data_IF_054710828017
#
_entry.id   IF_054710828017
#
_cell.length_a   1.000
_cell.length_b   1.000
_cell.length_c   1.000
_cell.angle_alpha   90.00
_cell.angle_beta   90.00
_cell.angle_gamma   90.00
#
_symmetry.space_group_name_H-M   'P 1'
#
loop_
_entity.id
_entity.type
_entity.pdbx_description
1 polymer ?
#
# COMPACT_ATOMS: atom_id res chain seq x y z
N UNK A 1 5.93 4.02 12.21
CA UNK A 1 6.00 2.64 12.22
C UNK A 1 6.87 2.15 11.39
N UNK A 2 8.09 1.45 11.82
CA UNK A 2 9.52 0.94 11.36
C UNK A 2 8.83 0.21 10.23
N UNK A 3 9.13 0.51 9.00
CA UNK A 3 8.65 0.20 7.86
C UNK A 3 9.77 -1.26 7.83
N UNK A 4 10.58 -2.00 8.82
CA UNK A 4 10.60 -3.36 8.52
C UNK A 4 9.87 -3.78 9.04
N UNK A 5 9.03 -3.95 9.80
CA UNK A 5 7.84 -4.58 10.38
C UNK A 5 6.95 -5.06 9.15
N UNK A 6 7.15 -3.95 8.11
CA UNK A 6 5.92 -4.53 7.23
C UNK A 6 6.48 -4.94 6.38
N UNK A 7 7.47 -5.32 6.30
CA UNK A 7 8.64 -6.54 5.41
C UNK A 7 8.42 -7.65 5.67
N UNK A 8 9.15 -7.95 6.82
CA UNK A 8 8.80 -9.16 8.45
C UNK A 8 6.79 -9.79 7.64
N UNK A 9 6.21 -8.76 8.58
CA UNK A 9 4.88 -9.52 7.78
C UNK A 9 4.83 -10.00 6.70
N UNK A 10 5.41 -9.06 5.43
CA UNK A 10 5.12 -9.74 4.06
C UNK A 10 5.73 -10.88 4.14
N UNK A 11 7.05 -11.18 4.65
CA UNK A 11 7.86 -12.39 4.43
C UNK A 11 6.64 -13.70 5.17
N UNK A 12 6.59 -13.20 6.21
CA UNK A 12 5.61 -14.65 7.32
C UNK A 12 4.39 -14.86 6.39
N UNK A 13 3.65 -13.79 6.02
CA UNK A 13 2.58 -13.73 5.18
C UNK A 13 3.03 -15.11 3.65
N UNK A 14 4.02 -14.30 2.72
CA UNK A 14 4.30 -15.51 1.55
C UNK A 14 4.38 -16.64 2.31
N UNK A 15 5.16 -16.53 3.33
CA UNK A 15 6.05 -18.39 4.10
C UNK A 15 5.21 -19.07 4.52
N UNK A 16 3.74 -18.67 5.08
CA UNK A 16 2.50 -19.16 5.18
C UNK A 16 1.56 -18.96 3.90
N UNK A 17 1.54 -19.07 3.38
CA UNK A 17 0.65 -18.58 2.12
C UNK A 17 -0.18 -19.23 1.97
N UNK A 18 0.34 -20.77 2.12
CA UNK A 18 -0.79 -22.09 2.00
C UNK A 18 -1.53 -22.10 2.54
N UNK A 19 -1.31 -22.03 3.89
CA UNK A 19 -1.97 -22.16 5.01
C UNK A 19 -3.87 -20.94 5.08
N UNK A 20 -3.11 -19.84 4.35
CA UNK A 20 -4.10 -18.91 3.94
C UNK A 20 -4.98 -19.07 2.80
N UNK A 21 -4.54 -19.56 1.74
CA UNK A 21 -5.27 -20.12 1.06
C UNK A 21 -5.82 -21.75 0.84
N UNK A 22 -5.97 -22.21 1.46
CA UNK A 22 -6.39 -23.94 2.11
C UNK A 22 -7.40 -23.52 3.03
N UNK A 23 -7.38 -22.34 3.94
CA UNK A 23 -8.09 -22.61 4.62
C UNK A 23 -9.62 -22.88 4.89
N UNK A 24 -10.24 -23.58 5.17
CA UNK A 24 -11.61 -23.61 5.16
C UNK A 24 -12.60 -22.84 5.61
N UNK A 25 -12.27 -22.13 6.44
CA UNK A 25 -13.38 -20.96 6.46
C UNK A 25 -13.10 -19.43 5.43
N UNK A 26 -14.28 -19.06 5.02
CA UNK A 26 -14.97 -18.34 3.87
C UNK A 26 -14.38 -16.94 4.81
N UNK A 27 -13.72 -15.64 3.73
CA UNK A 27 -13.58 -14.82 4.40
C UNK A 27 -14.57 -13.70 4.46
N UNK A 28 -15.31 -13.26 5.20
CA UNK A 28 -16.33 -12.80 5.35
C UNK A 28 -16.22 -11.52 4.63
N UNK A 29 -17.84 -11.14 3.70
CA UNK A 29 -18.01 -9.96 3.01
C UNK A 29 -17.61 -8.47 4.35
N UNK A 30 -17.43 -8.41 4.71
CA UNK A 30 -17.37 -7.75 6.46
C UNK A 30 -16.34 -7.31 6.28
N UNK A 31 -15.06 -8.47 6.43
CA UNK A 31 -13.58 -8.16 6.37
C UNK A 31 -13.06 -7.43 4.82
N UNK A 32 -13.70 -8.09 3.83
CA UNK A 32 -13.14 -7.52 2.58
C UNK A 32 -13.88 -5.98 2.23
N UNK A 33 -14.94 -5.74 2.43
CA UNK A 33 -15.31 -4.71 3.02
C UNK A 33 -14.84 -3.51 3.43
N UNK A 34 -14.13 -3.88 4.90
CA UNK A 34 -12.98 -2.93 5.50
C UNK A 34 -12.10 -3.52 4.66
N UNK A 35 -11.29 -4.56 4.32
CA UNK A 35 -9.96 -4.37 3.65
C UNK A 35 -10.05 -3.30 2.26
N UNK A 36 -11.19 -3.20 1.67
CA UNK A 36 -11.21 -2.32 0.40
C UNK A 36 -11.38 -0.79 0.73
N UNK A 37 -12.02 -0.79 2.02
CA UNK A 37 -12.51 1.35 2.53
C UNK A 37 -10.90 1.52 3.20
N UNK A 38 -10.46 0.36 4.09
CA UNK A 38 -8.90 1.36 4.20
C UNK A 38 -7.68 1.27 3.01
N UNK A 39 -8.46 -0.06 2.52
CA UNK A 39 -6.70 0.11 0.81
C UNK A 39 -7.24 1.68 0.57
N UNK A 40 -8.15 1.64 0.40
CA UNK A 40 -8.95 2.67 -0.81
C UNK A 40 -8.73 4.45 0.33
N UNK A 41 -9.07 4.46 1.44
CA UNK A 41 -9.04 5.77 2.31
C UNK A 41 -7.49 5.81 2.28
N UNK A 42 -6.39 4.95 1.92
CA UNK A 42 -5.29 4.97 2.17
C UNK A 42 -4.48 5.47 1.12
N UNK A 43 -5.11 5.19 -0.29
CA UNK A 43 -4.27 5.70 -1.56
C UNK A 43 -4.99 6.81 -1.68
N UNK A 44 -6.19 6.93 -1.29
CA UNK A 44 -6.61 8.80 -1.78
C UNK A 44 -5.53 9.55 -0.62
N UNK A 45 -5.83 9.11 0.32
CA UNK A 45 -4.48 10.44 1.21
C UNK A 45 -3.14 10.11 0.45
N UNK A 46 -2.66 9.18 0.06
CA UNK A 46 -1.11 8.92 -0.79
C UNK A 46 -1.50 9.99 -2.05
N UNK A 47 -2.11 9.72 -3.17
CA UNK A 47 -2.48 10.59 -3.78
C UNK A 47 -2.48 11.68 -3.89
N UNK A 48 -3.13 12.49 -2.65
CA UNK A 48 -3.76 13.81 -2.51
C UNK A 48 -2.16 14.41 -2.20
N UNK A 49 -0.96 13.69 -1.21
CA UNK A 49 0.06 14.04 -0.74
C UNK A 49 0.77 13.97 -1.57
N UNK A 50 1.23 13.38 -2.53
CA UNK A 50 1.92 13.31 -3.71
C UNK A 50 1.26 13.96 -5.16
N UNK A 51 0.05 14.37 -5.19
CA UNK A 51 0.02 15.41 -6.32
C UNK A 51 0.67 16.94 -5.50
N UNK A 52 0.14 17.55 -4.20
CA UNK A 52 0.30 18.79 -3.07
C UNK A 52 2.29 18.76 -3.54
N UNK A 53 3.19 17.41 -3.56
CA UNK A 53 4.34 17.50 -3.45
C UNK A 53 5.16 17.81 -5.22
N UNK A 54 4.07 17.49 -5.98
CA UNK A 54 4.26 17.50 -7.84
C UNK A 54 4.23 19.12 -7.58
N UNK A 55 3.07 19.73 -7.23
CA UNK A 55 2.79 20.93 -6.96
C UNK A 55 3.31 22.02 -6.20
N UNK A 56 4.53 21.72 -5.63
CA UNK A 56 5.79 22.24 -4.63
C UNK A 56 4.76 22.87 -3.65
N UNK A 57 3.17 22.10 -3.23
CA UNK A 57 2.87 22.61 -1.63
C UNK A 57 3.75 21.93 -1.03
N UNK A 58 4.00 22.41 0.48
CA UNK A 58 4.78 22.23 1.04
C UNK A 58 3.96 21.37 1.96
N UNK A 59 3.80 19.67 2.19
CA UNK A 59 3.21 18.76 2.68
C UNK A 59 2.85 19.13 4.16
N UNK A 60 1.76 19.37 4.83
CA UNK A 60 1.40 20.05 6.01
C UNK A 60 1.15 18.47 7.05
N UNK A 61 2.86 17.80 6.88
CA UNK A 61 2.45 16.99 8.19
C UNK A 61 2.25 17.59 9.64
N UNK A 62 1.39 16.93 10.28
CA UNK A 62 1.15 16.95 11.50
C UNK A 62 2.21 16.96 12.49
N UNK A 63 3.39 16.29 12.46
CA UNK A 63 4.50 16.51 12.92
C UNK A 63 5.79 17.54 12.72
N UNK A 64 5.27 18.25 11.70
CA UNK A 64 5.83 19.82 11.20
C UNK A 64 5.17 20.95 12.10
N UNK A 65 3.89 20.37 12.74
CA UNK A 65 3.31 21.41 13.51
C UNK A 65 3.87 21.42 15.02
N UNK A 66 4.13 20.17 15.00
CA UNK A 66 4.88 20.09 16.85
C UNK A 66 6.18 20.22 16.65
N UNK A 67 6.76 20.95 15.61
CA UNK A 67 8.35 20.73 15.82
C UNK A 67 9.26 20.17 14.72
N UNK A 68 8.60 19.01 15.19
CA UNK A 68 9.36 17.53 14.68
C UNK A 68 9.66 17.70 13.14
N UNK A 69 11.11 18.48 12.66
CA UNK A 69 11.26 18.31 11.20
C UNK A 69 11.60 16.59 10.94
N UNK A 70 11.00 16.24 10.07
CA UNK A 70 11.54 14.49 9.69
C UNK A 70 12.60 14.88 9.10
N UNK A 71 13.50 13.46 9.14
CA UNK A 71 15.03 13.85 9.32
C UNK A 71 15.45 13.37 7.74
N UNK A 72 13.90 12.76 7.03
CA UNK A 72 14.26 12.66 5.72
C UNK A 72 13.23 14.00 5.17
N UNK A 73 14.00 14.26 3.77
CA UNK A 73 12.76 14.61 2.92
C UNK A 73 11.34 14.36 2.51
N UNK A 74 10.04 15.03 2.91
CA UNK A 74 9.06 14.42 2.81
C UNK A 74 8.42 13.77 1.62
N UNK A 75 9.17 13.78 0.16
CA UNK A 75 8.98 12.60 -0.91
C UNK A 75 9.70 11.60 -0.58
N UNK A 76 10.80 11.45 0.23
CA UNK A 76 11.98 10.51 0.57
C UNK A 76 10.90 9.22 1.59
N UNK A 77 10.02 9.85 2.78
CA UNK A 77 9.26 9.30 3.69
C UNK A 77 8.34 8.52 3.25
N UNK A 78 7.48 9.52 2.25
CA UNK A 78 6.30 9.30 1.52
C UNK A 78 6.80 7.74 0.75
N UNK A 79 7.53 7.57 -0.38
CA UNK A 79 8.03 7.27 -1.14
C UNK A 79 8.56 5.65 -0.52
N UNK A 80 9.39 5.78 0.34
CA UNK A 80 9.44 4.50 1.85
C UNK A 80 8.10 3.99 1.93
N UNK A 81 7.20 4.52 2.42
CA UNK A 81 5.71 3.99 2.59
C UNK A 81 5.41 3.31 2.30
N UNK A 82 4.80 3.88 0.22
CA UNK A 82 4.54 3.32 -0.69
C UNK A 82 4.76 2.05 -1.56
N UNK A 83 6.46 2.31 -1.60
CA UNK A 83 7.09 1.12 -1.79
C UNK A 83 7.24 -0.03 -1.17
N UNK A 84 7.22 -0.15 0.59
CA UNK A 84 7.24 -1.14 1.26
C UNK A 84 5.83 -1.29 1.41
N UNK A 85 4.68 -0.88 0.95
CA UNK A 85 3.66 -1.14 1.14
C UNK A 85 3.28 -2.29 -0.15
N UNK A 86 3.55 -1.61 -1.36
CA UNK A 86 3.29 -2.62 -2.79
C UNK A 86 3.61 -3.90 -2.48
N UNK A 87 5.12 -4.20 -1.54
CA UNK A 87 5.49 -5.68 -1.28
C UNK A 87 4.08 -6.61 -0.84
N UNK A 88 3.52 -6.15 0.36
CA UNK A 88 2.45 -6.86 1.15
C UNK A 88 0.98 -6.80 0.15
N UNK A 89 1.08 -5.95 -0.64
CA UNK A 89 -0.50 -5.77 -1.61
C UNK A 89 -0.02 -6.42 -2.68
N UNK A 90 1.09 -6.78 -2.80
CA UNK A 90 1.49 -7.79 -4.39
C UNK A 90 1.12 -9.40 -3.67
N UNK A 91 1.40 -9.58 -2.57
CA UNK A 91 1.22 -10.96 -2.44
C UNK A 91 0.37 -11.23 -1.39
N UNK A 92 -0.53 -10.53 -0.87
CA UNK A 92 -1.68 -10.36 -0.65
C UNK A 92 -2.79 -10.20 -1.67
N UNK A 93 -2.70 -9.78 -2.41
CA UNK A 93 -3.70 -9.87 -3.69
C UNK A 93 -3.28 -11.20 -4.48
N UNK A 94 -2.14 -11.77 -4.61
CA UNK A 94 -2.10 -13.21 -5.06
C UNK A 94 -2.60 -14.12 -4.28
N UNK A 95 -2.40 -14.30 -3.08
CA UNK A 95 -3.01 -14.87 -1.80
C UNK A 95 -4.58 -14.54 -2.03
N UNK A 96 -5.16 -13.43 -2.18
CA UNK A 96 -6.62 -13.41 -2.62
C UNK A 96 -7.36 -14.81 -3.47
N UNK A 97 -6.79 -14.17 -4.70
CA UNK A 97 -6.72 -14.95 -5.94
C UNK A 97 -6.68 -16.20 -5.81
N UNK A 98 -5.51 -16.65 -5.14
CA UNK A 98 -5.88 -18.08 -5.45
C UNK A 98 -6.93 -18.47 -4.66
N UNK A 99 -6.79 -18.00 -2.94
CA UNK A 99 -7.78 -18.43 -1.95
C UNK A 99 -9.29 -18.53 -3.31
N UNK A 100 -9.23 -18.06 -4.07
CA UNK A 100 -10.44 -18.37 -4.75
C UNK A 100 -10.51 -19.36 -5.79
N UNK A 101 -9.67 -19.35 -6.51
CA UNK A 101 -9.26 -20.24 -7.14
C UNK A 101 -9.49 -21.87 -6.59
N UNK A 102 -8.91 -21.80 -5.46
CA UNK A 102 -8.90 -23.05 -4.63
C UNK A 102 -10.27 -23.32 -3.97
N UNK A 103 -11.27 -22.69 -3.89
CA UNK A 103 -12.59 -22.97 -3.67
C UNK A 103 -13.79 -23.00 -4.98
N UNK A 104 -13.07 -22.67 -6.24
CA UNK A 104 -13.62 -22.33 -7.52
C UNK A 104 -14.54 -21.56 -7.62
N UNK A 105 -14.59 -20.72 -6.65
CA UNK A 105 -15.11 -18.97 -6.67
C UNK A 105 -14.55 -17.90 -7.39
N UNK A 106 -15.24 -16.98 -7.32
CA UNK A 106 -14.55 -15.79 -8.10
C UNK A 106 -15.26 -14.21 -7.11
N UNK A 107 -15.48 -14.62 -6.30
CA UNK A 107 -16.20 -13.21 -5.39
C UNK A 107 -15.28 -12.42 -4.95
N UNK A 108 -13.75 -12.68 -4.33
CA UNK A 108 -12.73 -11.81 -3.93
C UNK A 108 -11.78 -11.09 -4.82
N UNK A 109 -11.23 -11.87 -6.41
CA UNK A 109 -10.46 -11.40 -7.03
C UNK A 109 -10.84 -10.07 -7.57
N UNK A 110 -12.15 -10.28 -8.06
CA UNK A 110 -12.44 -8.75 -8.68
C UNK A 110 -11.86 -7.28 -7.33
N UNK A 111 -12.43 -7.60 -6.70
CA UNK A 111 -11.95 -7.03 -5.09
C UNK A 111 -10.47 -6.50 -5.18
N UNK A 112 -9.85 -7.82 -5.12
CA UNK A 112 -8.27 -7.82 -4.85
C UNK A 112 -7.76 -7.06 -5.71
N UNK A 113 -8.34 -7.63 -7.09
CA UNK A 113 -6.94 -6.80 -8.54
C UNK A 113 -7.58 -5.26 -8.29
N UNK A 114 -8.86 -4.93 -8.06
CA UNK A 114 -9.22 -3.09 -8.01
C UNK A 114 -8.18 -2.91 -6.82
N UNK A 115 -8.12 -2.88 -5.53
CA UNK A 115 -6.93 -2.70 -4.69
C UNK A 115 -5.80 -2.54 -5.38
N UNK A 116 -5.11 -3.51 -5.73
CA UNK A 116 -3.64 -3.74 -6.53
C UNK A 116 -4.02 -2.88 -7.56
N UNK A 117 -4.38 -2.54 -8.38
CA UNK A 117 -4.68 -1.64 -9.53
C UNK A 117 -4.52 -0.01 -9.21
N UNK A 118 -5.27 0.03 -7.92
CA UNK A 118 -5.24 1.10 -7.56
C UNK A 118 -3.53 1.30 -6.73
N UNK A 119 -3.50 0.38 -6.21
CA UNK A 119 -2.16 1.07 -5.51
C UNK A 119 -0.83 0.79 -6.79
N UNK A 120 -1.00 0.22 -7.75
CA UNK A 120 0.06 0.58 -8.74
C UNK A 120 -0.24 2.00 -9.42
N UNK A 121 -1.26 2.29 -9.51
CA UNK A 121 -1.63 3.79 -9.67
C UNK A 121 -0.60 4.82 -8.67
N UNK A 122 -1.12 4.65 -7.47
CA UNK A 122 0.06 5.37 -6.46
C UNK A 122 1.23 5.37 -6.81
N UNK A 123 1.76 3.53 -6.63
CA UNK A 123 3.50 3.57 -7.03
C UNK A 123 3.44 4.59 -8.18
N UNK A 124 3.07 4.33 -9.38
CA UNK A 124 3.50 5.24 -10.57
C UNK A 124 4.03 6.85 -10.41
N UNK A 125 2.29 7.41 -9.61
CA UNK A 125 2.83 9.02 -9.28
C UNK A 125 3.65 9.16 -8.52
N UNK A 126 4.08 7.76 -7.46
CA UNK A 126 5.29 8.23 -6.60
C UNK A 126 6.45 8.25 -7.08
N UNK A 127 6.97 7.57 -8.22
CA UNK A 127 8.12 7.47 -9.20
C UNK A 127 7.86 8.67 -9.54
N UNK A 128 6.96 8.85 -10.56
CA UNK A 128 7.25 10.61 -11.22
C UNK A 128 7.68 11.67 -10.28
N UNK A 129 6.87 11.58 -9.07
CA UNK A 129 7.42 12.61 -8.05
C UNK A 129 8.62 12.78 -7.65
N UNK A 130 9.22 11.41 -7.77
CA UNK A 130 10.94 11.49 -7.22
C UNK A 130 11.59 11.85 -8.58
N UNK A 131 11.21 11.60 -9.57
CA UNK A 131 11.91 11.96 -11.09
C UNK A 131 12.31 13.84 -10.84
N UNK A 132 11.40 14.58 -10.18
CA UNK A 132 10.83 15.84 -10.31
C UNK A 132 11.38 16.34 -9.48
N UNK A 133 11.60 15.63 -8.00
CA UNK A 133 11.68 16.61 -7.04
C UNK A 133 13.40 16.63 -7.21
N UNK A 134 13.77 17.95 -6.67
CA UNK A 134 15.33 18.19 -7.26
C UNK A 134 15.90 17.86 -5.46
N UNK A 135 15.44 17.53 -4.31
CA UNK A 135 15.50 17.05 -2.65
C UNK A 135 16.19 15.26 -3.48
N UNK A 136 15.74 14.55 -4.42
CA UNK A 136 16.41 13.55 -4.84
C UNK A 136 17.00 13.69 -5.80
N UNK A 137 17.50 14.37 -5.96
CA UNK A 137 18.80 13.66 -6.24
C UNK A 137 20.19 13.90 -5.40
N UNK A 138 21.20 13.38 -6.29
CA UNK A 138 22.66 13.12 -4.97
C UNK A 138 23.40 14.02 -5.23
#
# INVERSE_FOLDING_TARGET
MKLAYLTEVTALVAAHARMLIEQPAEISTIQLGDYYVYSRNRFNRWMRDLNDMERGVEIRDPLHLFGLSPRNPPVQSLTEQILVNDLLNRVWTVILVASDRHRRDERIEPLAVNVYRSHVSVRRKTLQVCMTDISMTP
#
